data_IF_478899042819
#
_entry.id   IF_478899042819
#
_cell.length_a   1.000
_cell.length_b   1.000
_cell.length_c   1.000
_cell.angle_alpha   90.00
_cell.angle_beta   90.00
_cell.angle_gamma   90.00
#
_symmetry.space_group_name_H-M   'P 1'
#
loop_
_entity.id
_entity.type
_entity.pdbx_description
1 polymer ?
#
# COMPACT_ATOMS: atom_id res chain seq x y z
N UNK A 1 4.24 -12.98 -53.96
CA UNK A 1 3.59 -12.37 -52.28
C UNK A 1 4.78 -12.28 -51.00
N UNK A 2 4.58 -10.77 -50.96
CA UNK A 2 5.56 -10.11 -50.42
C UNK A 2 5.00 -10.48 -48.70
N UNK A 3 4.77 -11.07 -47.88
CA UNK A 3 4.15 -10.90 -46.58
C UNK A 3 5.36 -9.95 -45.93
N UNK A 4 4.47 -8.69 -45.69
CA UNK A 4 5.22 -7.50 -45.25
C UNK A 4 4.21 -7.78 -43.92
N UNK A 5 4.06 -7.22 -42.52
CA UNK A 5 5.45 -7.18 -41.86
C UNK A 5 4.66 -7.73 -40.53
N UNK A 6 5.09 -8.64 -39.38
CA UNK A 6 4.47 -8.60 -38.35
C UNK A 6 5.37 -7.59 -37.15
N UNK A 7 6.51 -7.30 -37.84
CA UNK A 7 7.19 -6.85 -37.10
C UNK A 7 6.81 -5.32 -36.19
N UNK A 8 5.96 -4.57 -37.38
CA UNK A 8 5.52 -3.00 -36.68
C UNK A 8 3.68 -3.49 -35.64
N UNK A 9 3.29 -4.94 -35.57
CA UNK A 9 2.21 -4.64 -34.47
C UNK A 9 2.76 -5.24 -33.10
N UNK A 10 3.90 -5.97 -32.93
CA UNK A 10 4.63 -6.07 -31.67
C UNK A 10 5.37 -4.94 -31.11
N UNK A 11 5.86 -3.90 -32.11
CA UNK A 11 6.40 -2.88 -31.72
C UNK A 11 5.17 -1.85 -31.41
N UNK A 12 4.44 -1.98 -31.96
CA UNK A 12 2.85 -0.88 -31.10
C UNK A 12 2.71 -1.39 -30.15
N UNK A 13 2.46 -2.59 -29.83
CA UNK A 13 1.75 -4.01 -28.92
C UNK A 13 2.92 -3.44 -27.50
N UNK A 14 4.25 -3.42 -27.54
CA UNK A 14 5.60 -3.15 -26.71
C UNK A 14 4.93 -1.69 -26.47
N UNK A 15 5.47 -0.30 -27.39
CA UNK A 15 5.14 1.17 -26.69
C UNK A 15 3.54 0.84 -26.31
N UNK A 16 2.55 -0.10 -25.99
CA UNK A 16 1.49 0.37 -25.84
C UNK A 16 1.68 0.26 -23.96
N UNK A 17 2.28 -1.07 -23.90
CA UNK A 17 2.61 -1.26 -22.32
C UNK A 17 3.54 -1.01 -22.02
N UNK A 18 4.68 -0.28 -22.33
CA UNK A 18 5.71 0.77 -21.98
C UNK A 18 4.88 2.16 -21.46
N UNK A 19 4.19 2.77 -21.94
CA UNK A 19 3.15 3.49 -21.71
C UNK A 19 2.47 3.47 -20.29
N UNK A 20 1.90 2.39 -20.22
CA UNK A 20 0.89 1.51 -19.51
C UNK A 20 1.58 1.50 -18.18
N UNK A 21 3.36 0.85 -18.33
CA UNK A 21 4.15 0.90 -17.01
C UNK A 21 4.50 1.95 -16.13
N UNK A 22 4.43 3.15 -17.46
CA UNK A 22 5.13 4.31 -17.20
C UNK A 22 3.74 5.19 -16.21
N UNK A 23 2.98 5.14 -16.72
CA UNK A 23 1.66 5.82 -16.49
C UNK A 23 1.58 4.94 -14.15
N UNK A 24 1.70 3.75 -14.35
CA UNK A 24 1.54 2.97 -13.12
C UNK A 24 2.41 3.22 -12.43
N UNK A 25 3.66 3.54 -13.13
CA UNK A 25 5.04 4.54 -12.24
C UNK A 25 5.05 4.96 -11.23
N UNK A 26 3.92 6.55 -12.71
CA UNK A 26 4.16 7.93 -11.99
C UNK A 26 3.31 7.54 -10.98
N UNK A 27 2.11 7.24 -11.27
CA UNK A 27 0.92 7.32 -10.17
C UNK A 27 1.62 5.90 -8.65
N UNK A 28 2.59 5.34 -8.31
CA UNK A 28 3.16 4.83 -7.35
C UNK A 28 3.83 5.99 -6.48
N UNK A 29 4.61 6.50 -7.43
CA UNK A 29 5.81 7.91 -7.02
C UNK A 29 4.50 8.68 -6.39
N UNK A 30 3.45 9.33 -7.16
CA UNK A 30 2.52 10.22 -6.42
C UNK A 30 1.90 9.89 -4.59
N UNK A 31 1.26 8.29 -4.99
CA UNK A 31 0.94 7.70 -3.79
C UNK A 31 2.12 7.60 -2.66
N UNK A 32 3.22 7.86 -2.67
CA UNK A 32 4.55 7.63 -2.05
C UNK A 32 4.48 9.11 -1.60
N UNK A 33 4.10 9.85 -2.68
CA UNK A 33 4.84 11.44 -2.43
C UNK A 33 3.42 12.03 -0.82
N UNK A 34 2.46 11.76 -1.57
CA UNK A 34 1.05 11.65 -0.45
C UNK A 34 1.27 11.24 0.93
N UNK A 35 1.98 10.26 1.28
CA UNK A 35 2.14 9.46 2.63
C UNK A 35 3.24 10.64 2.88
N UNK A 36 3.79 10.93 2.17
CA UNK A 36 5.42 12.02 3.16
C UNK A 36 4.95 13.42 3.52
N UNK A 37 3.85 13.73 2.54
CA UNK A 37 3.18 14.96 2.89
C UNK A 37 2.13 14.53 4.40
N UNK A 38 1.33 13.89 3.88
CA UNK A 38 0.89 13.37 5.47
C UNK A 38 1.59 12.83 6.86
N UNK A 39 2.97 11.90 6.69
CA UNK A 39 3.34 12.64 7.61
C UNK A 39 4.12 13.56 8.23
N UNK A 40 4.41 14.62 7.00
CA UNK A 40 4.48 16.02 7.53
C UNK A 40 3.46 16.60 8.05
N UNK A 41 1.84 16.65 7.85
CA UNK A 41 1.19 17.37 9.03
C UNK A 41 0.46 16.31 9.98
N UNK A 42 1.22 15.10 10.29
CA UNK A 42 1.36 14.53 11.34
C UNK A 42 2.13 15.22 12.23
N UNK A 43 3.52 15.59 11.89
CA UNK A 43 4.52 16.38 12.79
C UNK A 43 3.87 17.69 13.15
N UNK A 44 3.31 18.02 12.61
CA UNK A 44 2.33 20.08 12.31
C UNK A 44 1.59 20.28 13.51
N UNK A 45 0.57 18.60 13.72
CA UNK A 45 -0.10 18.24 14.46
C UNK A 45 0.22 18.16 15.56
N UNK A 46 1.58 17.25 15.83
CA UNK A 46 2.20 16.82 17.20
C UNK A 46 2.75 18.60 17.21
N UNK A 47 3.61 19.16 16.80
CA UNK A 47 3.96 21.00 17.02
C UNK A 47 2.99 21.23 17.53
N UNK A 48 1.85 21.61 17.27
CA UNK A 48 0.82 22.43 17.35
C UNK A 48 -0.09 21.74 19.18
N UNK A 49 -0.63 20.72 18.65
CA UNK A 49 -0.84 20.51 20.33
C UNK A 49 0.21 20.32 20.94
N UNK A 50 1.42 20.20 21.15
CA UNK A 50 2.46 20.52 21.85
C UNK A 50 2.40 21.53 22.59
N UNK A 51 2.37 22.93 21.55
CA UNK A 51 2.21 24.25 21.84
C UNK A 51 1.18 24.61 22.48
N UNK A 52 -0.14 23.80 22.60
CA UNK A 52 -1.38 24.24 23.67
C UNK A 52 -0.89 24.05 25.14
N UNK A 53 0.07 22.78 25.64
CA UNK A 53 0.55 22.46 26.59
C UNK A 53 1.40 23.19 27.09
N UNK A 54 2.28 24.38 26.63
CA UNK A 54 2.99 25.10 26.58
C UNK A 54 2.79 26.58 26.84
N UNK A 55 1.10 27.16 26.88
CA UNK A 55 1.28 28.13 26.65
C UNK A 55 0.03 28.26 27.58
N UNK A 56 -0.05 29.46 28.95
CA UNK A 56 -0.71 29.67 29.50
C UNK A 56 -0.17 28.89 31.17
N UNK A 57 -1.02 29.52 32.16
CA UNK A 57 -1.21 28.85 33.46
C UNK A 57 -2.37 29.16 34.10
N UNK A 58 -3.20 27.90 34.15
CA UNK A 58 -3.47 26.90 33.59
C UNK A 58 -2.98 26.58 31.72
N UNK A 59 -2.24 25.39 31.32
CA UNK A 59 -2.81 25.10 30.21
C UNK A 59 -3.54 25.57 29.25
N UNK A 60 -3.46 25.90 28.16
CA UNK A 60 -4.79 25.73 26.88
C UNK A 60 -4.82 24.24 26.83
N UNK A 61 -3.53 23.33 26.44
CA UNK A 61 -4.56 21.77 26.71
C UNK A 61 -5.48 21.30 28.02
N UNK A 62 -5.47 22.39 29.24
CA UNK A 62 -6.26 22.04 30.25
C UNK A 62 -7.66 22.60 30.32
N UNK A 63 -7.00 23.45 30.21
CA UNK A 63 -8.65 24.45 29.88
C UNK A 63 -9.24 24.05 28.98
N UNK A 64 -9.07 23.38 27.45
CA UNK A 64 -9.91 23.07 26.50
C UNK A 64 -9.61 21.94 26.19
N UNK A 65 -9.56 20.92 26.98
CA UNK A 65 -9.10 19.38 26.92
C UNK A 65 -10.24 18.90 25.78
N UNK A 66 -11.07 19.08 24.89
CA UNK A 66 -11.39 19.07 23.62
C UNK A 66 -10.29 19.02 22.43
N UNK A 67 -9.65 20.12 22.32
CA UNK A 67 -8.72 20.12 21.56
C UNK A 67 -7.63 19.12 21.47
N UNK A 68 -7.39 18.19 22.08
CA UNK A 68 -6.67 16.73 22.65
C UNK A 68 -7.84 16.22 21.53
N UNK A 69 -8.84 15.68 21.78
CA UNK A 69 -9.70 14.99 20.75
C UNK A 69 -9.42 15.17 18.98
N UNK A 70 -9.60 17.03 18.89
CA UNK A 70 -9.95 16.80 17.63
C UNK A 70 -8.33 16.47 16.77
N UNK A 71 -7.07 16.42 17.81
CA UNK A 71 -5.61 15.94 17.72
C UNK A 71 -5.79 14.60 17.14
N UNK A 72 -6.45 13.80 18.00
CA UNK A 72 -6.62 12.55 18.13
C UNK A 72 -7.09 12.07 16.72
N UNK A 73 -8.44 12.50 16.37
CA UNK A 73 -9.52 12.60 15.28
C UNK A 73 -8.82 12.84 14.07
N UNK A 74 -8.07 13.93 13.52
CA UNK A 74 -7.47 14.69 12.67
C UNK A 74 -6.05 13.18 12.56
N UNK A 75 -5.22 12.89 13.48
CA UNK A 75 -3.76 12.26 13.39
C UNK A 75 -4.51 9.93 12.54
N UNK A 76 -5.38 9.98 13.43
CA UNK A 76 -6.43 9.13 12.97
C UNK A 76 -6.70 9.12 11.13
N UNK A 77 -7.33 10.03 10.80
CA UNK A 77 -7.76 10.07 9.28
C UNK A 77 -6.31 10.29 8.83
N UNK A 78 -4.97 10.78 9.13
CA UNK A 78 -3.92 10.93 8.36
C UNK A 78 -3.47 9.79 8.43
N UNK A 79 -3.49 8.76 9.48
CA UNK A 79 -3.09 7.42 9.75
C UNK A 79 -3.89 6.26 8.16
N UNK A 80 -5.10 6.47 8.88
CA UNK A 80 -6.27 5.64 7.48
C UNK A 80 -5.97 6.19 5.72
N UNK A 81 -5.77 7.42 6.05
CA UNK A 81 -5.26 8.10 4.29
C UNK A 81 -4.25 7.11 3.50
N UNK A 82 -3.10 7.45 5.01
CA UNK A 82 -1.49 6.94 4.75
C UNK A 82 -2.07 5.32 4.69
N UNK A 83 -2.61 4.67 5.21
CA UNK A 83 -3.03 3.00 4.91
C UNK A 83 -3.58 3.03 3.70
N UNK A 84 -4.18 3.28 3.11
CA UNK A 84 -5.24 3.25 1.98
C UNK A 84 -4.18 3.87 0.51
N UNK A 85 -3.35 4.98 0.50
CA UNK A 85 -2.41 5.27 -0.15
C UNK A 85 -1.10 4.04 -0.59
N UNK A 86 -1.50 3.40 0.88
CA UNK A 86 -0.53 2.40 0.91
C UNK A 86 -0.98 0.68 0.01
N UNK A 87 -2.17 0.61 0.25
CA UNK A 87 -2.76 0.30 -0.45
C UNK A 87 -2.86 0.13 -1.83
N UNK A 88 -3.38 1.20 -1.96
CA UNK A 88 -2.99 1.75 -3.55
C UNK A 88 -2.02 1.26 -4.64
N UNK A 89 -0.67 1.75 -3.77
CA UNK A 89 0.50 1.99 -4.47
C UNK A 89 0.66 0.37 -4.31
N UNK A 90 0.63 -0.34 -3.56
CA UNK A 90 0.81 -1.90 -3.50
C UNK A 90 0.03 -2.84 -4.08
N UNK A 91 -1.06 -2.31 -4.83
CA UNK A 91 -1.77 -2.88 -5.40
C UNK A 91 -1.40 -2.77 -7.25
N UNK A 92 -1.20 -1.54 -7.54
CA UNK A 92 -0.69 -1.43 -8.97
C UNK A 92 1.07 -1.89 -9.18
N UNK A 93 1.85 -2.12 -7.94
CA UNK A 93 3.05 -2.71 -7.99
C UNK A 93 2.99 -4.20 -8.16
N UNK A 94 1.78 -4.58 -7.30
CA UNK A 94 1.54 -6.56 -7.66
C UNK A 94 1.09 -6.44 -9.35
N UNK A 95 0.28 -5.32 -9.69
CA UNK A 95 -0.14 -5.56 -11.26
C UNK A 95 0.77 -5.39 -12.20
N UNK A 96 1.75 -4.46 -12.02
CA UNK A 96 2.86 -4.06 -12.64
C UNK A 96 4.08 -5.43 -12.53
N UNK A 97 4.33 -5.75 -11.00
CA UNK A 97 5.41 -7.08 -11.18
C UNK A 97 4.50 -8.77 -12.13
N UNK A 98 2.73 -8.91 -11.77
CA UNK A 98 2.43 -9.83 -11.96
C UNK A 98 2.17 -10.06 -13.16
N UNK A 99 1.49 -8.54 -14.00
CA UNK A 99 0.82 -8.54 -15.41
C UNK A 99 1.68 -8.25 -16.34
N UNK A 100 2.09 -7.04 -16.40
CA UNK A 100 2.60 -5.81 -17.03
C UNK A 100 4.05 -6.70 -17.47
N UNK A 101 5.19 -6.94 -16.41
CA UNK A 101 6.33 -7.52 -16.31
C UNK A 101 6.74 -8.55 -17.37
N UNK A 102 5.28 -9.67 -17.12
CA UNK A 102 5.52 -10.64 -17.92
C UNK A 102 5.21 -10.42 -19.58
N UNK A 103 4.50 -9.84 -19.76
CA UNK A 103 3.81 -9.41 -20.88
C UNK A 103 4.73 -8.38 -21.86
N UNK A 104 5.40 -7.59 -21.07
CA UNK A 104 6.60 -7.08 -22.03
C UNK A 104 7.81 -7.61 -22.05
N UNK A 105 8.51 -8.83 -20.74
CA UNK A 105 9.06 -9.71 -21.33
C UNK A 105 9.14 -10.99 -22.61
N UNK A 106 7.59 -11.18 -22.95
CA UNK A 106 7.47 -12.03 -23.41
C UNK A 106 7.58 -11.37 -24.90
N UNK A 107 7.12 -10.35 -25.23
CA UNK A 107 7.33 -9.43 -26.43
C UNK A 107 8.80 -9.15 -26.83
N UNK A 108 9.61 -8.92 -25.82
CA UNK A 108 10.59 -8.50 -25.75
C UNK A 108 12.07 -9.88 -26.55
N UNK A 109 11.19 -11.07 -25.91
CA UNK A 109 11.73 -12.01 -26.92
C UNK A 109 12.95 -12.55 -26.23
N UNK A 110 13.92 -12.26 -25.29
CA UNK A 110 15.09 -12.47 -24.96
C UNK A 110 15.47 -12.47 -23.30
N UNK A 111 15.74 -13.26 -22.64
CA UNK A 111 15.85 -13.86 -21.16
C UNK A 111 17.49 -13.38 -21.02
N UNK A 112 18.15 -13.37 -21.87
CA UNK A 112 19.47 -12.80 -21.84
C UNK A 112 20.38 -11.21 -21.86
N UNK A 113 18.94 -10.27 -22.49
CA UNK A 113 19.51 -8.85 -22.93
C UNK A 113 19.66 -7.94 -21.39
N UNK A 114 20.88 -7.49 -21.05
CA UNK A 114 21.14 -6.88 -19.98
C UNK A 114 20.39 -5.69 -19.69
N UNK A 115 20.04 -4.85 -21.05
CA UNK A 115 19.23 -3.91 -20.78
C UNK A 115 17.76 -3.98 -19.78
N UNK A 116 17.56 -5.35 -19.78
CA UNK A 116 16.21 -5.89 -19.32
C UNK A 116 16.05 -6.70 -17.82
N UNK A 117 17.56 -6.36 -17.61
CA UNK A 117 17.71 -6.95 -16.60
C UNK A 117 17.19 -6.46 -15.19
N UNK A 118 16.97 -4.89 -15.66
CA UNK A 118 16.42 -4.23 -14.12
C UNK A 118 14.95 -4.61 -13.97
N UNK A 119 14.26 -5.12 -14.86
CA UNK A 119 13.25 -6.26 -14.36
C UNK A 119 13.24 -7.52 -14.03
N UNK A 120 14.11 -7.51 -13.72
CA UNK A 120 14.37 -8.97 -13.15
C UNK A 120 14.86 -9.04 -11.91
N UNK A 121 15.24 -8.03 -11.30
CA UNK A 121 15.75 -7.80 -9.91
C UNK A 121 14.55 -7.87 -9.14
N UNK A 122 13.34 -8.06 -9.21
CA UNK A 122 12.08 -8.61 -8.86
C UNK A 122 12.16 -9.51 -8.39
N UNK A 123 12.17 -10.87 -9.59
CA UNK A 123 12.60 -11.95 -9.59
C UNK A 123 13.60 -12.84 -8.72
N UNK A 124 14.85 -11.61 -8.46
CA UNK A 124 15.69 -12.55 -7.45
C UNK A 124 15.75 -12.38 -6.49
N UNK A 125 14.56 -11.67 -5.54
CA UNK A 125 14.47 -11.60 -4.49
C UNK A 125 13.90 -12.75 -3.81
N UNK A 126 15.11 -13.54 -3.21
CA UNK A 126 14.52 -14.79 -2.02
C UNK A 126 13.52 -14.37 -1.29
N UNK A 127 12.64 -15.00 -1.42
CA UNK A 127 11.54 -14.79 -0.10
C UNK A 127 12.27 -14.99 1.05
N UNK A 128 12.89 -14.22 1.54
CA UNK A 128 13.49 -14.88 3.47
C UNK A 128 12.33 -14.11 3.85
N UNK A 129 11.34 -14.60 4.90
CA UNK A 129 10.12 -14.16 5.85
C UNK A 129 10.38 -13.49 6.53
N UNK A 130 11.67 -13.64 7.21
CA UNK A 130 12.56 -12.42 8.00
C UNK A 130 12.48 -10.92 7.19
N UNK A 131 12.43 -11.05 6.54
CA UNK A 131 12.85 -9.75 5.67
C UNK A 131 11.53 -8.94 4.86
N UNK A 132 10.47 -10.00 4.67
CA UNK A 132 8.90 -9.89 4.62
C UNK A 132 8.62 -9.31 5.94
N UNK A 133 8.41 -9.53 6.81
CA UNK A 133 8.56 -8.78 7.81
C UNK A 133 8.69 -7.79 8.21
N UNK A 134 9.98 -7.58 7.85
CA UNK A 134 11.30 -6.14 8.51
C UNK A 134 10.66 -5.54 7.41
N UNK A 135 10.26 -5.89 6.29
CA UNK A 135 10.22 -4.78 5.25
C UNK A 135 8.31 -4.43 5.56
N UNK A 136 7.71 -5.06 6.07
CA UNK A 136 6.14 -4.99 6.82
C UNK A 136 6.08 -4.59 7.76
N UNK A 137 7.25 -4.26 8.91
CA UNK A 137 7.54 -3.26 10.00
C UNK A 137 7.99 -2.18 9.43
N UNK A 138 9.17 -2.04 8.80
CA UNK A 138 9.15 -1.12 8.47
C UNK A 138 8.74 0.48 7.05
N UNK A 139 7.14 -0.99 6.49
CA UNK A 139 6.32 0.18 5.81
C UNK A 139 5.27 0.08 6.72
N UNK A 140 5.35 -0.25 7.79
CA UNK A 140 4.02 0.00 9.07
C UNK A 140 4.81 1.10 10.00
N UNK A 141 5.84 1.38 10.21
CA UNK A 141 6.70 1.91 10.77
C UNK A 141 6.06 3.83 10.27
N UNK A 142 5.66 3.92 9.24
CA UNK A 142 5.22 5.01 8.95
C UNK A 142 4.30 5.54 9.14
N UNK A 143 3.33 4.51 9.62
CA UNK A 143 1.57 4.45 10.37
C UNK A 143 1.71 4.76 11.73
N UNK A 144 2.91 4.28 12.34
CA UNK A 144 3.56 4.96 14.03
C UNK A 144 3.35 5.52 14.31
N UNK A 145 4.08 6.97 13.26
CA UNK A 145 3.98 8.47 13.47
C UNK A 145 2.65 9.52 13.40
N UNK A 146 1.52 8.67 13.04
CA UNK A 146 0.26 9.13 13.25
C UNK A 146 -0.39 8.26 13.72
N UNK A 147 -0.44 7.04 14.43
CA UNK A 147 -1.37 6.43 15.31
C UNK A 147 -0.95 6.56 16.66
N UNK A 148 0.67 6.20 16.95
CA UNK A 148 0.94 6.28 18.29
C UNK A 148 0.35 7.67 18.43
N UNK A 149 0.58 9.09 18.81
CA UNK A 149 0.25 10.23 18.93
C UNK A 149 -1.46 10.19 18.76
N UNK A 150 -2.10 9.72 18.14
CA UNK A 150 -3.61 9.75 18.17
C UNK A 150 -4.23 9.09 19.25
N UNK A 151 -3.64 7.97 19.27
CA UNK A 151 -3.64 7.09 20.82
C UNK A 151 -3.05 7.90 22.38
N UNK A 152 -2.00 8.67 22.41
CA UNK A 152 -1.77 9.30 23.11
C UNK A 152 -3.09 10.81 23.61
N UNK A 153 -3.34 11.22 22.95
CA UNK A 153 -3.92 12.38 22.87
C UNK A 153 -5.41 11.50 23.02
N UNK A 154 -5.90 10.72 22.74
CA UNK A 154 -7.09 10.06 23.75
C UNK A 154 -6.66 9.77 25.11
N UNK A 155 -5.57 9.30 25.48
CA UNK A 155 -5.10 9.08 26.64
C UNK A 155 -5.00 10.32 27.46
N UNK A 156 -4.62 11.28 26.86
CA UNK A 156 -4.19 12.72 27.70
C UNK A 156 -5.34 13.66 27.89
N UNK A 157 -6.08 13.01 26.79
CA UNK A 157 -7.50 14.07 27.30
C UNK A 157 -8.51 13.02 28.65
N UNK A 158 -8.60 11.66 28.53
CA UNK A 158 -8.82 10.89 29.72
C UNK A 158 -8.41 11.25 31.33
N UNK A 159 -7.25 11.42 30.98
CA UNK A 159 -6.56 12.02 31.80
C UNK A 159 -6.84 13.51 32.28
N UNK A 160 -6.32 14.53 31.71
CA UNK A 160 -7.18 15.79 32.11
C UNK A 160 -8.46 15.85 32.36
N UNK A 161 -9.34 15.45 31.42
CA UNK A 161 -10.81 15.24 32.00
C UNK A 161 -10.82 14.96 33.39
N UNK A 162 -11.32 15.77 34.37
CA UNK A 162 -12.12 15.68 35.58
C UNK A 162 -13.14 14.34 36.03
N UNK A 163 -14.02 14.15 35.13
CA UNK A 163 -15.18 13.49 35.05
C UNK A 163 -15.21 13.49 33.65
N UNK A 164 -15.47 12.27 33.00
CA UNK A 164 -16.47 11.97 31.64
C UNK A 164 -17.89 12.54 31.98
N UNK A 165 -18.29 12.23 33.04
CA UNK A 165 -20.35 12.77 33.35
C UNK A 165 -20.40 14.11 33.71
N UNK A 166 -19.12 15.13 34.07
CA UNK A 166 -19.28 16.52 33.52
C UNK A 166 -19.16 16.93 32.57
N UNK A 167 -18.57 16.32 31.50
CA UNK A 167 -18.51 16.74 29.80
C UNK A 167 -19.80 17.23 29.14
N UNK A 168 -20.18 18.17 28.17
CA UNK A 168 -20.83 18.47 27.32
C UNK A 168 -21.29 17.11 26.73
N UNK A 169 -22.36 17.01 26.38
CA UNK A 169 -23.03 16.32 24.91
C UNK A 169 -21.65 15.80 23.83
N UNK A 170 -21.33 17.37 23.12
CA UNK A 170 -20.70 17.42 22.45
C UNK A 170 -19.39 16.44 22.41
N UNK A 171 -18.75 16.80 23.87
CA UNK A 171 -17.20 16.24 23.70
C UNK A 171 -17.22 14.71 24.15
N UNK A 172 -18.53 14.78 24.56
CA UNK A 172 -19.01 12.92 24.79
C UNK A 172 -19.27 12.20 23.69
N UNK A 173 -19.40 13.07 22.82
CA UNK A 173 -19.89 12.42 21.37
C UNK A 173 -18.14 12.63 20.44
N UNK A 174 -17.33 13.32 20.56
CA UNK A 174 -16.13 13.97 20.05
C UNK A 174 -15.02 12.56 20.86
N UNK A 175 -15.06 11.92 22.06
CA UNK A 175 -14.25 11.20 22.91
C UNK A 175 -15.18 9.78 22.37
N UNK A 176 -15.93 9.40 22.44
CA UNK A 176 -16.57 8.08 21.51
C UNK A 176 -16.05 7.57 20.49
N UNK A 177 -16.40 8.97 19.49
CA UNK A 177 -15.79 8.60 18.49
C UNK A 177 -14.34 8.79 17.52
N UNK A 178 -13.12 9.44 18.60
CA UNK A 178 -11.68 9.50 18.64
C UNK A 178 -11.63 8.07 19.30
N UNK A 179 -12.34 7.00 20.01
CA UNK A 179 -11.39 5.74 20.21
C UNK A 179 -12.20 5.15 19.40
N UNK A 180 -13.51 5.30 18.70
CA UNK A 180 -13.94 4.51 18.06
C UNK A 180 -12.49 4.53 16.28
N UNK A 181 -12.46 5.84 16.05
CA UNK A 181 -11.27 6.18 15.21
C UNK A 181 -9.85 5.41 15.47
N UNK A 182 -9.97 5.35 16.41
CA UNK A 182 -8.34 4.71 17.19
C UNK A 182 -8.26 3.15 16.83
N UNK A 183 -9.69 2.46 17.42
CA UNK A 183 -9.86 1.20 17.03
C UNK A 183 -9.87 0.89 16.00
N UNK A 184 -10.52 1.30 14.85
CA UNK A 184 -10.61 0.84 13.73
C UNK A 184 -9.12 0.82 12.90
N UNK A 185 -8.27 1.77 13.40
CA UNK A 185 -6.93 1.71 12.89
C UNK A 185 -6.54 0.45 12.63
N UNK A 186 -6.17 -0.23 13.88
CA UNK A 186 -5.30 -1.10 14.05
C UNK A 186 -5.95 -2.45 13.51
N UNK A 187 -7.18 -2.79 13.48
CA UNK A 187 -7.80 -3.13 12.69
C UNK A 187 -7.61 -3.63 11.15
N UNK A 188 -7.77 -2.44 10.39
CA UNK A 188 -7.24 -1.75 9.33
C UNK A 188 -5.56 -2.42 9.15
N UNK A 189 -4.69 -2.51 9.55
CA UNK A 189 -3.28 -2.40 9.93
C UNK A 189 -3.45 -3.85 9.81
N UNK A 190 -3.80 -4.63 11.08
CA UNK A 190 -3.75 -6.25 10.94
C UNK A 190 -4.13 -6.84 9.38
N UNK A 191 -5.27 -5.86 8.76
CA UNK A 191 -5.88 -6.54 7.89
C UNK A 191 -5.08 -6.21 6.12
N UNK A 192 -3.89 -5.02 6.71
CA UNK A 192 -2.83 -4.71 5.18
C UNK A 192 -1.87 -6.11 5.57
N UNK A 193 -1.32 -6.35 6.73
CA UNK A 193 -0.32 -7.40 7.11
C UNK A 193 -0.51 -8.61 6.70
N UNK A 194 -1.78 -9.26 6.93
CA UNK A 194 -2.01 -9.92 5.84
C UNK A 194 -2.68 -10.04 4.58
N UNK A 195 -2.76 -9.35 3.69
CA UNK A 195 -3.09 -8.92 2.42
C UNK A 195 -1.26 -9.01 2.01
N UNK A 196 -0.58 -8.06 2.70
CA UNK A 196 0.98 -8.05 2.25
C UNK A 196 1.99 -9.63 2.57
N UNK A 197 1.61 -10.50 3.37
CA UNK A 197 1.44 -11.54 3.83
C UNK A 197 1.51 -12.43 2.56
N UNK A 198 0.54 -12.15 2.35
CA UNK A 198 -0.52 -13.18 1.26
C UNK A 198 -1.37 -14.19 1.24
N UNK A 199 -1.32 -14.17 3.09
CA UNK A 199 -2.86 -15.05 3.24
C UNK A 199 -4.01 -14.56 2.54
N UNK A 200 -4.32 -13.78 1.76
CA UNK A 200 -5.62 -13.26 1.40
C UNK A 200 -5.31 -13.73 -0.06
N UNK A 201 -4.68 -14.71 -0.85
CA UNK A 201 -4.69 -14.63 -2.37
C UNK A 201 -5.52 -15.81 -2.37
N UNK A 202 -6.75 -15.84 -3.54
CA UNK A 202 -7.45 -16.44 -4.43
C UNK A 202 -6.64 -17.02 -5.16
N UNK A 203 -6.28 -18.16 -4.64
CA UNK A 203 -5.39 -19.06 -5.73
C UNK A 203 -6.32 -19.05 -7.43
N UNK A 204 -5.26 -18.14 -7.99
CA UNK A 204 -5.61 -17.73 -9.42
C UNK A 204 -4.30 -19.13 -9.33
N UNK A 205 -4.66 -20.23 -9.24
CA UNK A 205 -4.47 -21.41 -10.02
C UNK A 205 -4.67 -20.94 -11.16
N UNK A 206 -3.95 -20.17 -12.48
CA UNK A 206 -4.02 -20.77 -13.77
C UNK A 206 -3.24 -22.48 -13.46
N UNK A 207 -3.95 -22.77 -14.03
CA UNK A 207 -4.49 -24.48 -14.16
C UNK A 207 -3.90 -24.23 -15.80
N UNK A 208 -2.71 -23.53 -16.31
CA UNK A 208 -2.18 -24.04 -17.32
C UNK A 208 -2.59 -25.43 -17.81
N UNK A 209 -3.41 -25.48 -17.79
CA UNK A 209 -3.34 -27.14 -18.65
C UNK A 209 -2.95 -27.30 -19.84
N UNK A 210 -1.39 -27.14 -19.72
CA UNK A 210 -0.69 -27.91 -20.81
C UNK A 210 -1.55 -29.35 -21.59
N UNK A 211 -2.39 -28.75 -22.40
CA UNK A 211 -2.94 -29.71 -23.38
C UNK A 211 -1.63 -30.30 -24.13
N UNK A 212 -1.55 -31.47 -23.67
CA UNK A 212 -0.18 -32.12 -24.21
C UNK A 212 -1.16 -32.55 -25.68
N UNK A 213 -0.34 -31.12 -26.55
CA UNK A 213 -1.12 -31.88 -28.04
C UNK A 213 0.20 -33.16 -28.26
N UNK A 214 0.27 -34.39 -28.05
CA UNK A 214 0.41 -35.25 -27.94
C UNK A 214 0.39 -35.86 -29.31
N UNK A 215 1.41 -35.54 -29.93
CA UNK A 215 2.18 -35.87 -31.18
C UNK A 215 1.27 -36.88 -31.79
N UNK A 216 0.16 -37.45 -32.13
CA UNK A 216 -0.58 -38.87 -32.60
C UNK A 216 -0.83 -38.74 -34.05
N UNK A 217 -0.20 -37.76 -34.88
CA UNK A 217 -0.53 -37.68 -36.25
C UNK A 217 1.30 -37.84 -37.41
N UNK A 218 2.29 -38.54 -37.24
CA UNK A 218 3.57 -38.76 -37.94
C UNK A 218 3.51 -40.52 -38.17
N UNK A 219 2.85 -41.40 -37.07
CA UNK A 219 3.08 -42.71 -37.33
C UNK A 219 2.04 -43.36 -38.21
N UNK A 220 1.63 -42.48 -39.15
CA UNK A 220 0.74 -43.03 -40.27
C UNK A 220 1.35 -42.97 -41.44
N UNK A 221 2.23 -42.21 -41.80
CA UNK A 221 2.69 -42.38 -43.04
C UNK A 221 4.35 -43.12 -43.14
N UNK A 222 4.49 -44.39 -42.32
CA UNK A 222 5.74 -45.13 -42.60
C UNK A 222 5.22 -46.55 -42.98
N UNK A 223 3.71 -46.79 -43.12
CA UNK A 223 3.66 -47.83 -43.48
C UNK A 223 2.73 -47.75 -44.64
N UNK A 224 3.18 -46.82 -45.60
CA UNK A 224 2.49 -46.73 -47.31
C UNK A 224 3.59 -46.81 -48.25
N UNK A 225 4.82 -47.41 -47.77
CA UNK A 225 5.64 -47.50 -48.94
C UNK A 225 6.44 -48.94 -48.06
#
# INVERSE_FOLDING_TARGET
MVKKQPENRDEHTLQAHLVEYQFLREEVITQITLQNQLAGYAIFIIAGTSSLFAIGSPSIAIQQPFLLLIASMLMSAITWASIDASFHANDMGKYIDSVLAPKIHRIIGDPENDEYKVFRWESTRIYHPIRLITKGIMGSGKFAVSYIPSVAFVFAFYITATSLKSLGLIEQLLFWLSIIMVLVTPIAGIMNLAFILGMGKPQFTTSITTKKVTKKKITKVQNAL
#
